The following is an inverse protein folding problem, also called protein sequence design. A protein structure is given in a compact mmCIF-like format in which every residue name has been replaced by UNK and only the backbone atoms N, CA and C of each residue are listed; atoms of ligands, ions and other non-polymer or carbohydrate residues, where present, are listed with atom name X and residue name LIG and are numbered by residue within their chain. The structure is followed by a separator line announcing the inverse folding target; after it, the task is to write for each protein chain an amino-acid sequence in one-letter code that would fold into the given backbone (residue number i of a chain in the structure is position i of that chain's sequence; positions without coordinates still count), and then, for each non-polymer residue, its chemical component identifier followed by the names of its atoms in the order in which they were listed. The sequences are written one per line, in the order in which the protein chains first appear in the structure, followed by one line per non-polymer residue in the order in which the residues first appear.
data_IF_619280786761
#
_entry.id   IF_619280786761
#
_cell.length_a   1.000
_cell.length_b   1.000
_cell.length_c   1.000
_cell.angle_alpha   90.00
_cell.angle_beta   90.00
_cell.angle_gamma   90.00
#
_symmetry.space_group_name_H-M   'P 1'
#
loop_
_entity.id
_entity.type
_entity.pdbx_description
1 polymer ?
#
# COMPACT_ATOMS: atom_id res chain seq x y z
N UNK A 1 5.58 14.44 8.95
CA UNK A 1 5.60 13.18 9.47
C UNK A 1 4.37 12.98 10.08
N UNK A 2 2.87 11.93 9.98
CA UNK A 2 2.03 12.31 10.44
C UNK A 2 2.02 11.46 11.45
N UNK A 3 0.89 11.99 12.62
CA UNK A 3 1.14 11.81 14.08
C UNK A 3 0.57 9.79 13.88
N UNK A 4 0.48 9.46 14.95
CA UNK A 4 0.80 7.71 15.23
C UNK A 4 -1.10 8.41 14.69
N UNK A 5 -1.84 8.31 15.81
CA UNK A 5 -3.45 8.83 15.57
C UNK A 5 -4.01 8.88 14.01
N UNK A 6 -2.86 9.37 13.53
CA UNK A 6 -3.70 9.34 12.22
C UNK A 6 -3.43 8.68 10.96
N UNK A 7 -2.27 7.76 11.39
CA UNK A 7 -1.88 6.65 10.62
C UNK A 7 -2.91 5.35 11.45
N UNK A 8 -3.14 5.43 12.10
CA UNK A 8 -4.18 4.14 12.91
C UNK A 8 -5.54 4.60 12.08
N UNK A 9 -6.23 5.89 12.12
CA UNK A 9 -7.37 6.48 11.58
C UNK A 9 -6.97 5.63 10.27
N UNK A 10 -6.16 6.57 9.68
CA UNK A 10 -6.20 5.75 7.83
C UNK A 10 -5.92 4.22 7.70
N UNK A 11 -5.26 3.67 9.03
CA UNK A 11 -5.69 1.91 8.68
C UNK A 11 -7.00 1.31 8.26
N UNK A 12 -7.71 2.18 9.60
CA UNK A 12 -8.86 1.27 9.61
C UNK A 12 -9.97 1.90 8.85
N UNK A 13 -9.72 3.29 8.03
CA UNK A 13 -10.54 3.87 6.79
C UNK A 13 -10.00 2.78 5.78
N UNK A 14 -8.42 2.67 5.61
CA UNK A 14 -8.33 1.64 4.49
C UNK A 14 -9.28 0.22 4.28
N UNK A 15 -8.66 -0.14 5.36
CA UNK A 15 -9.11 -1.77 5.33
C UNK A 15 -10.59 -1.74 5.26
N UNK A 16 -11.69 -1.17 5.65
CA UNK A 16 -12.82 -0.81 5.77
C UNK A 16 -13.24 -0.25 4.12
N UNK A 17 -12.35 0.34 3.42
CA UNK A 17 -12.52 0.40 2.04
C UNK A 17 -12.30 -0.64 1.12
N UNK A 18 -11.16 -1.01 1.29
CA UNK A 18 -10.45 -2.55 0.97
C UNK A 18 -12.09 -3.42 0.85
N UNK A 19 -12.64 -3.63 1.97
CA UNK A 19 -13.82 -4.20 1.99
C UNK A 19 -14.92 -4.09 1.31
N UNK A 20 -14.90 -2.67 1.55
CA UNK A 20 -16.17 -2.13 0.35
C UNK A 20 -15.91 -2.59 -1.01
N UNK A 21 -14.43 -2.20 -1.32
CA UNK A 21 -14.37 -2.76 -3.02
C UNK A 21 -14.57 -4.29 -2.95
N UNK A 22 -14.47 -4.77 -2.29
CA UNK A 22 -14.41 -6.35 -1.97
C UNK A 22 -15.70 -6.99 -2.71
N UNK A 23 -16.85 -6.11 -2.05
CA UNK A 23 -18.31 -6.45 -2.11
C UNK A 23 -18.59 -6.21 -3.55
N UNK A 24 -18.05 -5.33 -4.58
CA UNK A 24 -18.52 -5.66 -5.74
C UNK A 24 -17.55 -6.56 -6.58
N UNK A 25 -17.22 -7.80 -6.12
CA UNK A 25 -17.40 -9.79 -6.17
C UNK A 25 -18.49 -9.89 -6.22
N UNK A 26 -19.25 -10.74 -7.18
CA UNK A 26 -20.86 -11.52 -6.76
C UNK A 26 -20.18 -12.67 -5.90
N UNK A 27 -18.57 -13.25 -6.04
CA UNK A 27 -18.07 -14.28 -5.36
C UNK A 27 -17.30 -13.62 -4.17
N UNK A 28 -17.51 -13.95 -2.63
CA UNK A 28 -16.18 -13.93 -1.44
C UNK A 28 -15.85 -14.98 -1.05
N UNK A 29 -15.05 -14.83 -0.60
CA UNK A 29 -14.78 -16.71 -0.25
C UNK A 29 -14.93 -17.93 -0.57
N UNK A 30 -15.16 -17.94 -1.87
CA UNK A 30 -16.04 -19.09 -2.52
C UNK A 30 -17.84 -19.29 -2.34
N UNK A 31 -17.92 -18.34 -2.03
CA UNK A 31 -19.35 -18.04 -1.95
C UNK A 31 -20.45 -17.22 -2.93
N UNK A 32 -20.97 -17.16 -3.45
CA UNK A 32 -22.13 -16.52 -4.38
C UNK A 32 -23.00 -15.56 -3.27
N UNK A 33 -23.12 -14.47 -3.20
CA UNK A 33 -23.66 -13.48 -2.78
C UNK A 33 -24.88 -12.49 -3.61
N UNK A 34 -25.80 -12.40 -3.51
CA UNK A 34 -26.61 -11.27 -4.42
C UNK A 34 -25.94 -10.28 -4.16
N UNK A 35 -26.77 -9.00 -4.93
CA UNK A 35 -26.71 -8.24 -4.91
C UNK A 35 -27.39 -7.04 -4.13
N UNK A 36 -28.24 -7.62 -3.27
CA UNK A 36 -29.17 -7.05 -2.36
C UNK A 36 -28.39 -7.59 -0.80
N UNK A 37 -27.31 -8.55 -0.85
CA UNK A 37 -27.13 -8.87 0.06
C UNK A 37 -25.45 -8.45 0.43
N UNK A 38 -25.07 -8.02 -0.83
CA UNK A 38 -23.77 -7.32 -0.97
C UNK A 38 -23.98 -5.75 -0.34
N UNK A 39 -25.46 -5.12 -1.06
CA UNK A 39 -25.55 -4.19 -0.65
C UNK A 39 -26.13 -3.46 0.75
N UNK A 40 -26.33 -4.56 1.42
CA UNK A 40 -26.76 -4.59 2.81
C UNK A 40 -25.48 -4.71 3.68
N UNK A 41 -24.63 -5.50 3.17
CA UNK A 41 -22.74 -5.46 4.12
C UNK A 41 -22.28 -4.42 3.81
N UNK A 42 -21.96 -3.68 2.88
CA UNK A 42 -21.46 -1.88 2.37
C UNK A 42 -22.75 -1.08 3.50
N UNK A 43 -23.58 -1.36 3.44
CA UNK A 43 -24.49 -0.52 4.87
C UNK A 43 -24.47 -0.32 5.69
N UNK A 44 -23.82 -1.99 6.46
CA UNK A 44 -23.33 -2.37 7.56
C UNK A 44 -21.80 -1.87 7.97
N UNK A 45 -20.87 -1.84 7.07
CA UNK A 45 -20.18 -1.18 7.13
C UNK A 45 -19.62 0.35 6.90
N UNK A 46 -20.49 0.74 6.44
CA UNK A 46 -20.83 2.04 6.22
C UNK A 46 -21.50 2.21 7.96
N UNK A 47 -22.29 2.41 8.55
CA UNK A 47 -22.81 2.34 9.67
C UNK A 47 -22.12 2.31 10.84
N UNK A 48 -21.19 1.02 11.00
CA UNK A 48 -20.40 0.81 11.51
C UNK A 48 -18.90 2.09 11.50
N UNK A 49 -18.44 2.62 10.59
CA UNK A 49 -17.65 3.78 10.18
C UNK A 49 -18.19 4.75 10.78
N UNK A 50 -19.74 5.60 10.75
CA UNK A 50 -20.24 6.55 11.29
C UNK A 50 -20.66 6.21 12.85
N UNK A 51 -20.69 4.87 13.25
CA UNK A 51 -20.69 4.86 14.82
C UNK A 51 -19.39 4.84 15.53
N UNK A 52 -18.51 4.68 15.03
CA UNK A 52 -17.00 4.87 15.44
C UNK A 52 -16.55 6.22 14.98
N UNK A 53 -16.80 7.09 14.42
CA UNK A 53 -15.95 8.12 14.28
C UNK A 53 -15.02 8.00 13.18
N UNK A 54 -14.98 7.13 12.13
CA UNK A 54 -13.90 6.62 11.69
C UNK A 54 -14.41 7.29 9.64
N UNK A 55 -15.81 7.74 9.77
CA UNK A 55 -16.22 7.82 8.39
C UNK A 55 -15.23 9.37 8.01
N UNK A 56 -15.02 10.00 8.97
CA UNK A 56 -14.22 11.21 8.43
C UNK A 56 -12.72 11.65 7.95
N UNK A 57 -12.36 10.19 8.37
CA UNK A 57 -11.09 9.89 7.38
C UNK A 57 -10.64 8.81 6.36
N UNK A 58 -11.67 9.01 5.69
CA UNK A 58 -12.24 8.39 4.61
C UNK A 58 -11.85 9.82 3.68
N UNK A 59 -11.15 9.73 2.52
CA UNK A 59 -11.11 10.06 1.43
C UNK A 59 -12.54 11.17 0.93
N UNK A 60 -12.37 11.99 0.18
CA UNK A 60 -13.75 12.14 -0.63
C UNK A 60 -14.07 11.44 -1.75
N UNK A 61 -12.83 10.51 -2.38
CA UNK A 61 -13.09 9.76 -3.36
C UNK A 61 -13.56 8.56 -2.73
N UNK A 62 -13.09 8.04 -1.54
CA UNK A 62 -13.74 6.56 -0.83
C UNK A 62 -15.14 6.77 -0.54
N UNK A 63 -14.96 8.08 0.33
CA UNK A 63 -16.55 8.51 0.54
C UNK A 63 -17.71 8.30 -0.30
N UNK A 64 -17.34 8.82 -1.79
CA UNK A 64 -18.03 8.62 -2.72
C UNK A 64 -18.33 6.74 -3.14
N UNK A 65 -17.46 6.08 -2.97
CA UNK A 65 -17.60 4.38 -3.39
C UNK A 65 -18.32 4.23 -2.35
N UNK A 66 -18.47 4.58 -1.09
CA UNK A 66 -19.39 3.91 -0.24
C UNK A 66 -21.06 4.01 -0.55
N UNK A 67 -21.21 5.13 -0.85
CA UNK A 67 -22.47 5.46 -0.67
C UNK A 67 -23.13 5.32 -2.67
N UNK A 68 -22.05 4.50 -3.79
CA UNK A 68 -22.60 3.91 -4.57
C UNK A 68 -22.59 2.53 -4.14
N UNK A 69 -23.97 2.14 -5.23
CA UNK A 69 -24.82 0.90 -4.89
C UNK A 69 -23.93 -0.50 -5.81
N UNK A 70 -23.61 -1.16 -5.46
CA UNK A 70 -22.80 -1.85 -5.53
C UNK A 70 -23.06 -2.66 -7.09
N UNK A 71 -22.33 -2.89 -8.12
CA UNK A 71 -22.63 -2.97 -9.68
C UNK A 71 -22.41 -1.57 -10.64
N UNK A 72 -22.63 -0.76 -9.59
CA UNK A 72 -22.72 0.34 -10.50
C UNK A 72 -21.59 1.31 -11.34
N UNK A 73 -20.48 0.49 -10.36
CA UNK A 73 -18.89 0.96 -10.63
C UNK A 73 -17.90 -0.07 -11.38
N UNK A 74 -17.54 -0.03 -12.93
CA UNK A 74 -17.04 -0.84 -13.29
C UNK A 74 -15.55 -1.25 -12.95
N UNK A 75 -15.87 -2.94 -12.38
CA UNK A 75 -15.32 -3.62 -12.18
C UNK A 75 -13.22 -3.82 -12.69
N UNK A 76 -13.24 -2.76 -13.25
CA UNK A 76 -11.87 -3.07 -13.34
C UNK A 76 -11.27 -1.77 -12.31
N UNK A 77 -11.97 -0.52 -12.11
CA UNK A 77 -11.88 0.41 -11.55
C UNK A 77 -11.67 0.31 -9.95
N UNK A 78 -12.52 -0.80 -9.64
CA UNK A 78 -13.08 -0.87 -8.60
C UNK A 78 -11.44 -2.15 -7.78
N UNK A 79 -10.92 -2.79 -8.96
CA UNK A 79 -9.91 -3.94 -8.82
C UNK A 79 -8.48 -2.49 -8.71
N UNK A 80 -8.28 -1.75 -8.92
CA UNK A 80 -7.26 -0.48 -9.15
C UNK A 80 -7.37 0.35 -7.30
N UNK A 81 -8.92 0.14 -7.30
CA UNK A 81 -8.89 0.66 -5.91
C UNK A 81 -8.20 -0.18 -4.87
N UNK A 82 -8.88 -1.42 -4.81
CA UNK A 82 -8.52 -2.31 -3.84
C UNK A 82 -7.28 -2.43 -4.13
N UNK A 83 -6.56 -2.37 -4.72
CA UNK A 83 -4.85 -2.88 -4.34
C UNK A 83 -4.30 -1.29 -3.31
N UNK A 84 -5.48 -0.96 -3.05
CA UNK A 84 -4.91 0.05 -1.75
C UNK A 84 -4.10 -0.48 -0.81
N UNK A 85 -4.64 -1.76 -0.42
CA UNK A 85 -4.84 -2.88 0.33
C UNK A 85 -3.77 -2.86 0.59
N UNK A 86 -2.59 -3.04 -0.47
CA UNK A 86 -0.99 -2.64 -0.28
C UNK A 86 -0.07 -2.04 0.76
N UNK A 87 -0.90 -0.61 0.84
CA UNK A 87 -0.68 0.20 1.37
C UNK A 87 -0.78 0.00 3.38
N UNK A 88 -1.73 -1.20 3.14
CA UNK A 88 -1.98 -1.62 4.79
C UNK A 88 -0.99 -1.72 6.03
N UNK A 89 -0.19 -2.35 4.93
CA UNK A 89 0.90 -3.22 5.44
C UNK A 89 2.29 -2.22 5.72
N UNK A 90 2.44 -1.47 5.17
CA UNK A 90 3.78 -0.14 5.19
C UNK A 90 2.77 0.53 6.13
N UNK A 91 1.77 0.88 6.58
CA UNK A 91 0.94 1.56 7.83
C UNK A 91 0.75 0.82 9.18
N UNK A 92 0.90 -0.64 9.15
CA UNK A 92 0.24 -1.00 9.93
C UNK A 92 2.51 -1.37 10.55
N UNK A 93 3.12 -1.85 9.55
CA UNK A 93 4.29 -1.75 10.49
C UNK A 93 4.94 -0.97 10.84
N UNK A 94 4.56 0.83 10.21
CA UNK A 94 5.04 1.99 10.89
C UNK A 94 4.28 2.36 12.20
N UNK A 95 3.48 1.87 12.90
CA UNK A 95 2.99 2.09 13.94
C UNK A 95 3.27 0.45 15.20
N UNK A 96 3.89 -0.18 14.27
CA UNK A 96 4.48 -1.62 15.15
C UNK A 96 3.62 -2.40 15.70
N UNK A 97 2.12 -2.06 14.61
CA UNK A 97 0.95 -3.66 14.67
C UNK A 97 1.87 -4.64 14.21
N UNK A 98 2.91 -5.01 12.62
CA UNK A 98 3.31 -5.70 12.16
C UNK A 98 4.41 -5.41 12.38
N UNK A 99 5.70 -6.95 12.48
CA UNK A 99 7.28 -6.60 12.86
C UNK A 99 7.66 -7.18 11.29
N UNK A 100 6.81 -7.51 10.55
CA UNK A 100 7.44 -8.10 8.82
C UNK A 100 6.50 -7.32 7.77
N UNK A 101 7.22 -7.09 7.11
CA UNK A 101 6.37 -6.58 5.74
C UNK A 101 6.61 -7.80 4.51
N UNK A 102 5.56 -7.81 3.98
CA UNK A 102 5.86 -9.07 2.77
C UNK A 102 6.78 -8.91 1.63
N UNK A 103 7.13 -9.31 1.34
CA UNK A 103 7.74 -9.30 -0.11
C UNK A 103 7.07 -8.33 -1.54
N UNK A 104 8.24 -7.71 -2.51
CA UNK A 104 7.87 -7.34 -3.43
C UNK A 104 7.06 -8.24 -4.42
N UNK A 105 7.33 -9.23 -4.00
CA UNK A 105 7.00 -10.59 -5.27
C UNK A 105 5.62 -11.02 -5.18
N UNK A 106 4.92 -10.93 -3.88
CA UNK A 106 3.91 -10.98 -3.75
C UNK A 106 2.65 -10.02 -3.18
N UNK A 107 1.51 -9.88 -3.51
CA UNK A 107 0.54 -9.34 -2.68
C UNK A 107 0.78 -9.41 -1.58
N UNK A 108 -0.35 -8.51 -0.51
CA UNK A 108 -0.16 -8.75 0.87
C UNK A 108 -1.84 -9.60 0.72
N UNK A 109 -1.89 -10.90 1.14
CA UNK A 109 -2.83 -11.80 1.78
C UNK A 109 -3.40 -12.15 2.88
N UNK A 110 -2.63 -11.33 4.26
CA UNK A 110 -2.48 -11.36 5.06
C UNK A 110 -4.38 -10.91 5.66
N UNK A 111 -5.05 -11.51 6.29
CA UNK A 111 -6.16 -10.77 7.24
C UNK A 111 -5.86 -9.64 8.08
N UNK A 112 -6.04 -8.69 8.08
CA UNK A 112 -6.16 -7.64 8.93
C UNK A 112 -7.24 -7.19 9.29
N UNK A 113 -8.17 -7.63 9.60
CA UNK A 113 -9.46 -7.71 10.71
C UNK A 113 -9.49 -8.02 11.96
N UNK A 114 -8.42 -8.51 12.46
CA UNK A 114 -8.05 -8.71 14.06
C UNK A 114 -7.42 -7.22 14.38
N UNK A 115 -6.74 -6.85 13.94
CA UNK A 115 -5.80 -5.60 14.24
C UNK A 115 -7.19 -4.84 13.70
N UNK A 116 -7.70 -4.38 12.77
CA UNK A 116 -8.78 -3.76 12.84
C UNK A 116 -9.74 -3.46 14.18
N UNK A 117 -10.35 -4.73 14.37
CA UNK A 117 -10.93 -4.60 16.13
C UNK A 117 -10.19 -4.30 17.18
N UNK A 118 -9.10 -4.82 16.70
CA UNK A 118 -8.13 -4.48 18.36
C UNK A 118 -7.60 -2.58 18.57
N UNK A 119 -7.36 -2.15 17.33
CA UNK A 119 -7.94 -0.82 17.25
C UNK A 119 -8.50 -0.19 17.53
N UNK A 120 -10.20 -1.07 16.95
CA UNK A 120 -10.81 0.10 17.87
C UNK A 120 -11.76 -0.38 18.78
N UNK A 121 -11.06 -1.45 19.88
CA UNK A 121 -11.45 -1.91 21.15
C UNK A 121 -10.21 -0.45 22.03
N UNK A 122 -9.12 -0.96 21.15
CA UNK A 122 -7.88 -0.05 22.27
C UNK A 122 -7.35 1.42 21.83
N UNK A 123 -7.93 2.21 21.37
CA UNK A 123 -7.89 3.45 19.93
C UNK A 123 -6.94 4.12 20.91
N UNK A 124 -7.34 4.19 22.29
CA UNK A 124 -7.34 5.45 23.35
C UNK A 124 -6.12 5.12 23.75
N UNK A 125 -5.60 3.62 24.37
CA UNK A 125 -4.29 3.22 24.92
C UNK A 125 -3.12 2.78 23.93
N UNK A 126 -3.38 2.79 22.40
CA UNK A 126 -2.55 2.58 21.61
C UNK A 126 -2.20 4.33 21.23
N UNK A 127 -2.60 5.21 21.11
CA UNK A 127 -2.04 6.60 21.05
C UNK A 127 -1.23 6.67 22.21
N UNK A 128 -2.05 6.87 23.77
CA UNK A 128 -0.53 6.96 24.34
C UNK A 128 0.49 6.02 24.58
N UNK A 129 0.80 4.89 24.03
CA UNK A 129 1.68 3.87 24.08
C UNK A 129 2.88 4.62 23.01
N UNK A 130 1.78 4.92 22.00
CA UNK A 130 2.73 5.36 21.01
C UNK A 130 3.83 5.00 19.86
N UNK A 131 3.57 3.38 19.34
CA UNK A 131 4.40 2.50 19.36
C UNK A 131 5.34 2.79 17.60
N UNK A 132 5.37 4.41 17.30
CA UNK A 132 5.59 4.63 16.10
C UNK A 132 7.02 4.61 15.95
N UNK A 133 7.65 4.10 14.77
CA UNK A 133 8.77 3.73 13.97
C UNK A 133 9.59 4.92 14.50
N UNK A 134 11.10 4.90 14.49
CA UNK A 134 11.74 5.73 14.16
C UNK A 134 12.08 6.65 12.80
N UNK A 135 11.82 7.72 12.73
CA UNK A 135 11.60 8.41 11.38
C UNK A 135 12.95 7.85 10.20
N UNK A 136 14.03 7.61 10.96
CA UNK A 136 15.44 7.21 9.76
C UNK A 136 14.86 6.05 9.43
N UNK A 137 14.20 5.09 10.04
CA UNK A 137 14.16 3.43 9.62
C UNK A 137 12.67 3.72 8.91
N UNK A 138 11.65 4.90 8.79
CA UNK A 138 10.36 4.96 8.11
C UNK A 138 10.75 5.19 6.71
N UNK A 139 11.73 6.20 7.02
CA UNK A 139 12.91 7.26 5.37
C UNK A 139 13.68 6.34 4.87
N UNK A 140 14.22 5.10 5.71
CA UNK A 140 14.80 4.13 4.84
C UNK A 140 14.47 3.25 4.15
N UNK A 141 12.48 3.06 4.52
CA UNK A 141 11.98 2.23 4.16
C UNK A 141 11.10 2.62 2.67
N UNK A 142 10.53 4.25 2.58
CA UNK A 142 10.62 5.16 1.70
C UNK A 142 11.38 5.14 0.57
N UNK A 143 12.34 5.36 0.81
CA UNK A 143 13.50 5.13 0.05
C UNK A 143 13.82 4.07 -0.84
N UNK A 144 13.43 2.83 -0.17
CA UNK A 144 14.02 1.46 -0.93
C UNK A 144 12.88 1.32 -1.62
N UNK A 145 11.29 1.83 -1.00
CA UNK A 145 10.25 1.23 -2.17
C UNK A 145 10.21 2.45 -2.83
N UNK A 146 10.53 3.82 -2.73
CA UNK A 146 10.75 4.51 -3.79
C UNK A 146 11.57 4.12 -5.27
N UNK A 147 12.66 3.29 -4.91
CA UNK A 147 13.70 3.30 -6.01
C UNK A 147 12.93 1.60 -6.72
N UNK A 148 12.77 0.99 -5.80
CA UNK A 148 11.76 -0.27 -6.90
C UNK A 148 10.37 0.49 -7.73
N UNK A 149 9.78 1.36 -6.90
CA UNK A 149 8.54 2.46 -7.77
C UNK A 149 9.54 2.99 -9.16
N UNK A 150 10.33 3.69 -9.09
CA UNK A 150 11.17 4.06 -9.66
C UNK A 150 11.74 3.14 -10.76
N UNK A 151 11.96 1.84 -10.76
CA UNK A 151 12.62 0.71 -11.47
C UNK A 151 11.32 0.24 -12.47
N UNK A 152 10.45 0.03 -11.71
CA UNK A 152 9.13 -0.13 -12.12
C UNK A 152 8.37 0.63 -12.95
N UNK A 153 8.47 1.99 -12.94
CA UNK A 153 8.07 3.29 -14.05
C UNK A 153 8.90 2.91 -15.17
N UNK A 154 10.40 2.55 -15.04
CA UNK A 154 11.33 2.14 -16.00
C UNK A 154 11.28 1.35 -17.37
N UNK A 155 10.45 0.06 -16.35
CA UNK A 155 9.62 -0.84 -17.42
C UNK A 155 10.55 -2.05 -17.28
N UNK A 156 10.20 -2.81 -19.22
CA UNK A 156 11.45 -3.74 -19.65
C UNK A 156 12.92 -3.00 -20.00
N UNK A 157 13.12 -1.45 -20.16
CA UNK A 157 13.80 -1.27 -20.73
C UNK A 157 15.22 -1.83 -19.78
N UNK A 158 16.43 -2.40 -21.41
CA UNK A 158 17.73 -2.96 -20.55
C UNK A 158 18.61 -1.77 -20.45
N UNK A 159 19.05 -1.44 -19.04
CA UNK A 159 20.23 -0.29 -18.39
C UNK A 159 21.24 -0.53 -19.50
N UNK A 160 21.99 0.57 -20.17
CA UNK A 160 23.47 0.45 -20.55
C UNK A 160 24.35 0.70 -19.79
N UNK A 161 24.01 0.79 -18.49
CA UNK A 161 24.84 1.05 -17.46
C UNK A 161 24.09 0.24 -16.13
N UNK A 162 25.19 0.05 -15.06
CA UNK A 162 25.07 -1.01 -13.89
C UNK A 162 23.90 -0.13 -13.45
N UNK A 163 22.55 -0.31 -12.39
CA UNK A 163 21.56 0.13 -11.64
C UNK A 163 21.81 1.44 -10.60
N UNK A 164 22.75 0.97 -9.95
CA UNK A 164 23.60 1.28 -8.72
C UNK A 164 24.14 2.45 -9.40
N UNK A 165 25.03 2.76 -10.35
CA UNK A 165 25.29 4.44 -11.17
C UNK A 165 24.48 4.97 -11.43
N UNK A 166 23.03 4.40 -12.00
CA UNK A 166 21.97 5.43 -12.68
C UNK A 166 21.39 5.86 -11.19
N UNK A 167 20.97 5.21 -10.28
CA UNK A 167 20.59 5.54 -8.99
C UNK A 167 21.18 6.60 -8.24
N UNK A 168 22.40 6.48 -8.33
CA UNK A 168 23.18 7.73 -7.73
C UNK A 168 23.32 8.82 -8.98
N UNK A 169 23.31 8.30 -9.62
CA UNK A 169 23.42 9.65 -10.71
C UNK A 169 22.50 10.48 -10.62
N UNK A 170 20.99 10.23 -10.58
CA UNK A 170 19.84 10.31 -10.69
C UNK A 170 18.92 11.38 -9.24
N UNK A 171 19.57 10.30 -8.29
CA UNK A 171 19.14 10.27 -6.71
C UNK A 171 20.21 10.61 -5.72
N UNK A 172 21.19 10.95 -6.31
CA UNK A 172 22.54 11.20 -5.32
C UNK A 172 22.94 10.47 -4.56
N UNK A 173 24.38 10.27 -3.71
CA UNK A 173 25.38 9.45 -3.17
C UNK A 173 24.64 9.46 -1.68
N UNK A 174 23.90 9.64 -0.99
CA UNK A 174 23.09 9.35 -0.05
C UNK A 174 22.34 8.13 -0.07
N UNK A 175 21.62 7.58 -1.69
CA UNK A 175 21.30 6.11 -1.90
C UNK A 175 21.86 5.12 -1.76
N UNK A 176 23.71 5.36 -1.54
CA UNK A 176 24.43 4.16 -1.07
C UNK A 176 23.79 3.33 -0.27
N UNK A 177 23.12 3.82 1.10
CA UNK A 177 22.89 3.27 2.43
C UNK A 177 21.50 2.12 1.82
N UNK A 178 20.89 2.48 0.91
CA UNK A 178 19.78 2.12 0.31
C UNK A 178 20.11 0.76 -0.66
N UNK A 179 20.74 1.25 -1.62
CA UNK A 179 21.01 0.16 -3.17
C UNK A 179 21.91 -1.02 -2.31
N UNK A 180 22.72 -0.94 -1.01
CA UNK A 180 23.13 -2.28 0.11
C UNK A 180 22.19 -3.29 0.64
N UNK A 181 20.78 -2.67 0.85
CA UNK A 181 19.78 -3.33 0.92
C UNK A 181 18.70 -4.42 -0.62
N UNK A 182 18.86 -3.53 -1.53
CA UNK A 182 18.40 -4.29 -2.75
C UNK A 182 19.58 -5.26 -3.21
N UNK A 183 18.66 -6.41 -3.20
CA UNK A 183 19.80 -7.48 -4.18
C UNK A 183 19.93 -7.29 -5.74
N UNK A 184 21.16 -6.63 -6.17
CA UNK A 184 21.42 -6.70 -7.16
C UNK A 184 22.20 -7.95 -8.28
N UNK A 185 21.81 -8.43 -9.57
CA UNK A 185 21.92 -9.21 -10.43
C UNK A 185 23.66 -9.54 -10.48
N UNK A 186 24.48 -9.98 -10.60
CA UNK A 186 25.74 -10.09 -11.23
C UNK A 186 26.06 -10.19 -12.65
N UNK A 187 25.00 -10.15 -13.56
CA UNK A 187 24.98 -10.05 -14.79
C UNK A 187 25.30 -8.41 -15.24
N UNK A 188 26.10 -7.80 -16.75
CA UNK A 188 26.54 -6.98 -16.58
C UNK A 188 24.86 -6.21 -17.96
N UNK A 189 23.72 -5.14 -17.97
CA UNK A 189 24.06 -4.40 -16.39
C UNK A 189 23.98 -5.33 -15.32
N UNK A 190 24.19 -4.83 -13.92
CA UNK A 190 23.40 -5.21 -13.10
C UNK A 190 22.20 -4.46 -12.64
N UNK A 191 20.93 -5.50 -12.25
CA UNK A 191 19.54 -4.70 -12.32
C UNK A 191 19.05 -5.26 -11.11
N UNK A 192 18.10 -4.58 -10.12
CA UNK A 192 17.17 -5.20 -9.19
C UNK A 192 17.07 -6.96 -9.65
N UNK A 193 16.81 -7.84 -8.77
CA UNK A 193 16.32 -9.72 -8.61
C UNK A 193 15.41 -9.22 -8.13
N UNK A 194 13.67 -9.73 -8.60
CA UNK A 194 12.63 -10.16 -7.92
C UNK A 194 12.44 -11.31 -8.88
N UNK A 195 11.51 -12.05 -8.08
CA UNK A 195 11.26 -13.57 -8.83
C UNK A 195 12.42 -14.30 -9.35
N UNK A 196 13.22 -14.54 -8.54
CA UNK A 196 14.68 -14.96 -9.18
C UNK A 196 15.14 -14.48 -10.50
N UNK A 197 15.06 -13.12 -11.22
CA UNK A 197 15.34 -12.68 -11.95
C UNK A 197 15.88 -11.59 -11.81
N UNK A 198 16.90 -11.06 -12.76
CA UNK A 198 16.72 -9.43 -12.93
C UNK A 198 15.54 -8.74 -13.79
N UNK A 199 15.43 -7.87 -13.27
CA UNK A 199 14.29 -6.67 -13.35
C UNK A 199 14.16 -7.04 -15.06
N UNK A 200 14.98 -6.62 -15.17
CA UNK A 200 14.73 -6.70 -17.59
C UNK A 200 14.11 -7.77 -18.06
N UNK A 201 14.59 -9.10 -17.15
CA UNK A 201 13.74 -10.21 -17.58
C UNK A 201 12.32 -10.91 -17.44
N UNK A 202 12.11 -9.91 -16.28
CA UNK A 202 11.00 -9.74 -15.93
C UNK A 202 9.52 -9.89 -17.19
N UNK A 203 8.65 -11.08 -16.80
CA UNK A 203 7.44 -10.95 -17.62
C UNK A 203 6.88 -9.36 -17.20
N UNK A 204 5.75 -9.61 -18.07
CA UNK A 204 4.89 -8.24 -18.13
C UNK A 204 3.76 -8.24 -17.12
N UNK A 205 3.30 -9.49 -17.03
CA UNK A 205 2.85 -9.71 -15.35
C UNK A 205 3.59 -9.41 -14.08
N UNK A 206 4.53 -10.13 -14.19
CA UNK A 206 5.81 -9.84 -13.00
C UNK A 206 5.61 -8.21 -12.76
N UNK A 207 6.00 -7.45 -14.08
CA UNK A 207 6.06 -5.95 -14.13
C UNK A 207 5.12 -5.88 -13.19
N UNK A 208 3.74 -5.49 -13.98
CA UNK A 208 2.48 -4.85 -13.22
C UNK A 208 2.23 -5.57 -11.71
N UNK A 209 2.51 -6.79 -11.53
CA UNK A 209 2.17 -7.01 -10.06
C UNK A 209 3.12 -6.51 -9.19
N UNK A 210 4.27 -6.30 -9.55
CA UNK A 210 5.53 -5.14 -8.79
C UNK A 210 4.80 -3.60 -8.74
N UNK A 211 4.17 -3.18 -9.93
CA UNK A 211 4.54 -1.95 -9.90
C UNK A 211 2.79 -1.86 -9.10
N UNK A 212 2.22 -2.17 -9.25
CA UNK A 212 0.95 -2.50 -8.36
C UNK A 212 1.14 -2.63 -7.11
N UNK A 213 1.97 -3.19 -6.44
CA UNK A 213 2.61 -3.83 -4.95
C UNK A 213 3.36 -2.44 -4.78
N UNK A 214 4.52 -1.56 -5.21
CA UNK A 214 6.09 -0.96 -4.74
C UNK A 214 4.62 0.64 -5.19
N UNK A 215 3.92 0.92 -6.00
CA UNK A 215 3.22 2.36 -5.96
C UNK A 215 2.67 2.75 -4.36
N UNK A 216 1.80 1.52 -3.94
CA UNK A 216 0.86 2.07 -2.75
C UNK A 216 1.76 1.66 -1.80
N UNK A 217 2.60 1.10 -1.95
CA UNK A 217 3.44 1.27 -1.03
C UNK A 217 4.59 2.28 -0.45
N UNK A 218 5.03 2.73 -1.95
CA UNK A 218 5.32 3.70 -1.92
C UNK A 218 4.83 5.33 -1.14
N UNK A 219 3.85 5.12 -2.01
CA UNK A 219 2.32 5.94 -1.33
C UNK A 219 2.12 6.42 0.47
N UNK A 220 2.21 4.71 0.46
CA UNK A 220 2.30 5.05 2.05
C UNK A 220 2.90 5.34 2.64
N UNK A 221 4.04 5.08 2.55
CA UNK A 221 5.44 5.76 3.01
C UNK A 221 5.51 7.33 2.95
N UNK A 222 5.41 7.74 1.69
CA UNK A 222 5.25 8.71 1.37
C UNK A 222 4.17 9.91 2.23
N UNK A 223 3.50 9.60 2.30
CA UNK A 223 1.98 10.17 2.86
C UNK A 223 2.42 9.92 4.06
N UNK A 224 3.29 9.22 4.82
CA UNK A 224 3.54 8.94 6.00
C UNK A 224 4.75 10.24 6.69
N UNK A 225 5.65 10.46 5.55
CA UNK A 225 6.99 11.64 5.86
C UNK A 225 6.33 12.72 5.60
N UNK A 226 5.42 12.90 4.51
CA UNK A 226 4.87 14.73 4.32
C UNK A 226 3.84 14.68 4.66
N UNK A 227 3.24 16.33 4.46
CA UNK A 227 2.16 16.81 5.05
C UNK A 227 1.30 16.63 4.38
N UNK A 228 0.90 16.06 3.04
CA UNK A 228 0.06 16.24 2.63
C UNK A 228 -1.05 15.38 2.89
N UNK A 229 -2.28 15.77 1.85
CA UNK A 229 -3.37 14.64 2.37
C UNK A 229 -3.52 13.38 1.36
N UNK A 230 -3.98 12.31 1.83
CA UNK A 230 -3.61 10.97 1.13
C UNK A 230 -4.05 11.02 -0.10
N UNK A 231 -5.12 11.66 -0.51
CA UNK A 231 -5.09 11.84 -2.26
C UNK A 231 -4.23 12.61 -2.80
N UNK A 232 -3.76 13.44 -1.97
CA UNK A 232 -2.59 14.31 -2.75
C UNK A 232 -1.46 14.21 -2.47
N UNK A 233 -0.84 13.09 -2.16
CA UNK A 233 0.76 12.38 -2.11
C UNK A 233 1.24 12.24 -3.76
N UNK A 234 2.55 13.08 -3.77
CA UNK A 234 3.03 13.20 -5.14
C UNK A 234 4.16 11.28 -4.96
N UNK A 235 3.88 10.78 -5.92
CA UNK A 235 5.09 10.22 -5.72
C UNK A 235 5.83 9.82 -7.18
N UNK A 236 5.68 11.04 -7.86
CA UNK A 236 6.78 11.29 -8.93
C UNK A 236 8.05 11.01 -8.39
N UNK A 237 8.75 9.75 -9.15
CA UNK A 237 10.17 9.71 -9.19
C UNK A 237 11.07 9.21 -10.35
#
# INVERSE_FOLDING_TARGET
MKHYKSILQRIVALITFCDRCALESSVLDGEYHSVDERNEQRQRIYNWLVRHEYIDFLTKAEKRIFNTTIEDIPNQNIRLMYNQYEAVEPLLWSVGLVSRLTSFEKYVLKDFHPILMEINEKFEDMIKENNLKDLNEIVQRRELTMLWHWRARVGQQKLDQNIDEIILSIFGDEMKKVIKKIKLSKEFPKDFIAFEKPYYQLSLKEIELLKNIVSWRHHAYEWITSDEEWDDVDTST
#
